data_IF_217479473676
#
_entry.id   IF_217479473676
#
_cell.length_a   1.000
_cell.length_b   1.000
_cell.length_c   1.000
_cell.angle_alpha   90.00
_cell.angle_beta   90.00
_cell.angle_gamma   90.00
#
_symmetry.space_group_name_H-M   'P 1'
#
loop_
_entity.id
_entity.type
_entity.pdbx_description
1 polymer ?
#
# COMPACT_ATOMS: atom_id res chain seq x y z
N UNK A 1 8.73 -17.03 -13.79
CA UNK A 1 6.90 -16.47 -14.55
C UNK A 1 5.75 -16.50 -13.36
N UNK A 2 6.43 -16.43 -12.03
CA UNK A 2 5.16 -17.13 -10.78
C UNK A 2 4.92 -16.14 -9.64
N UNK A 3 5.11 -14.95 -9.67
CA UNK A 3 4.61 -14.57 -8.64
C UNK A 3 3.63 -13.19 -8.91
N UNK A 4 3.54 -12.62 -9.88
CA UNK A 4 2.93 -11.70 -10.16
C UNK A 4 0.88 -12.02 -10.54
N UNK A 5 1.23 -13.50 -11.45
CA UNK A 5 -0.03 -14.24 -11.48
C UNK A 5 -0.61 -14.43 -9.90
N UNK A 6 0.09 -15.22 -9.05
CA UNK A 6 -0.16 -15.23 -7.78
C UNK A 6 -0.93 -13.84 -6.80
N UNK A 7 -0.14 -13.35 -6.94
CA UNK A 7 -1.32 -12.03 -6.69
C UNK A 7 -2.63 -11.73 -6.96
N UNK A 8 -2.94 -11.69 -8.35
CA UNK A 8 -4.15 -11.47 -9.18
C UNK A 8 -5.33 -12.92 -9.18
N UNK A 9 -4.43 -13.91 -8.77
CA UNK A 9 -5.70 -15.22 -9.16
C UNK A 9 -5.52 -16.16 -7.91
N UNK A 10 -4.61 -15.88 -6.56
CA UNK A 10 -4.78 -16.63 -5.77
C UNK A 10 -4.99 -15.89 -4.29
N UNK A 11 -6.22 -16.03 -4.03
CA UNK A 11 -7.16 -15.29 -2.77
C UNK A 11 -6.41 -14.84 -1.61
N UNK A 12 -5.55 -16.23 -0.96
CA UNK A 12 -4.65 -16.44 -0.03
C UNK A 12 -3.81 -15.41 0.52
N UNK A 13 -2.99 -15.43 -0.72
CA UNK A 13 -1.55 -14.60 -1.07
C UNK A 13 -2.18 -13.24 -1.18
N UNK A 14 -2.92 -12.92 -1.50
CA UNK A 14 -3.72 -12.05 -1.47
C UNK A 14 -4.24 -11.03 -0.43
N UNK A 15 -4.74 -11.88 0.50
CA UNK A 15 -5.34 -11.36 1.56
C UNK A 15 -3.92 -11.64 2.71
N UNK A 16 -3.06 -12.45 2.65
CA UNK A 16 -1.88 -11.99 2.94
C UNK A 16 -1.12 -11.34 3.28
N UNK A 17 -0.59 -10.47 2.05
CA UNK A 17 -0.14 -9.20 1.71
C UNK A 17 -1.11 -7.98 1.92
N UNK A 18 -2.38 -8.04 2.14
CA UNK A 18 -3.10 -6.84 2.41
C UNK A 18 -3.08 -6.99 3.99
N UNK A 19 -2.67 -7.91 5.09
CA UNK A 19 -2.80 -7.93 6.36
C UNK A 19 -1.47 -7.57 6.57
N UNK A 20 -0.30 -7.54 5.51
CA UNK A 20 0.97 -7.37 6.07
C UNK A 20 0.93 -5.97 5.93
N UNK A 21 0.31 -5.01 4.86
CA UNK A 21 0.44 -4.11 4.75
C UNK A 21 -0.79 -3.30 5.83
N UNK A 22 -1.63 -3.84 6.21
CA UNK A 22 -2.56 -3.54 7.15
C UNK A 22 -1.83 -3.05 8.71
N UNK A 23 -1.37 -3.92 8.73
CA UNK A 23 -0.09 -4.20 10.32
C UNK A 23 0.48 -2.75 10.00
N UNK A 24 1.45 -2.78 8.83
CA UNK A 24 2.03 -1.47 8.98
C UNK A 24 1.21 -0.34 9.25
N UNK A 25 0.50 0.08 8.57
CA UNK A 25 -0.87 0.89 8.51
C UNK A 25 -1.01 1.42 9.94
N UNK A 26 -1.57 0.38 10.34
CA UNK A 26 -2.49 0.49 11.98
C UNK A 26 -0.77 1.09 12.88
N UNK A 27 0.56 0.84 12.86
CA UNK A 27 1.54 1.53 13.78
C UNK A 27 1.50 2.72 13.37
N UNK A 28 1.32 3.39 11.85
CA UNK A 28 1.50 4.74 11.52
C UNK A 28 0.45 4.76 11.46
N UNK A 29 -1.35 4.80 11.87
CA UNK A 29 -2.11 5.43 11.51
C UNK A 29 -2.26 6.72 12.81
N UNK A 30 -1.86 6.68 14.19
CA UNK A 30 -1.72 7.92 14.98
C UNK A 30 -1.06 9.00 14.59
N UNK A 31 0.01 8.98 13.45
CA UNK A 31 0.76 9.62 13.43
C UNK A 31 0.14 10.24 11.75
N UNK A 32 -0.62 9.41 10.68
CA UNK A 32 -0.85 9.93 9.51
C UNK A 32 -2.33 10.52 9.91
N UNK A 33 -3.96 10.06 10.28
CA UNK A 33 -4.64 10.50 10.19
C UNK A 33 -4.72 11.55 10.82
N UNK A 34 -3.94 12.24 11.67
CA UNK A 34 -4.38 14.17 12.31
C UNK A 34 -4.17 14.77 10.69
N UNK A 35 -3.15 14.39 10.50
CA UNK A 35 -2.67 15.19 8.97
C UNK A 35 -2.73 15.12 7.77
N UNK A 36 -3.34 13.90 7.40
CA UNK A 36 -4.14 13.01 6.04
C UNK A 36 -4.91 12.19 5.97
N UNK A 37 -5.75 12.49 7.07
CA UNK A 37 -7.15 12.05 6.50
C UNK A 37 -7.23 12.41 5.28
N UNK A 38 -7.61 11.37 4.46
CA UNK A 38 -8.62 11.30 3.00
C UNK A 38 -7.63 11.17 2.19
N UNK A 39 -6.15 11.21 2.43
CA UNK A 39 -5.23 10.87 1.84
C UNK A 39 -4.72 9.73 1.45
N UNK A 40 -3.89 9.24 0.71
CA UNK A 40 -3.41 7.75 0.09
C UNK A 40 -1.96 8.02 0.63
N UNK A 41 -1.93 6.62 1.32
CA UNK A 41 -0.62 5.84 1.60
C UNK A 41 -0.05 4.58 0.91
N UNK A 42 0.89 4.77 0.35
CA UNK A 42 1.37 3.25 -0.59
C UNK A 42 2.59 2.73 0.76
N UNK A 43 2.17 1.82 0.54
CA UNK A 43 2.75 0.67 1.92
C UNK A 43 3.89 -0.20 1.22
N UNK A 44 5.05 -0.03 0.87
CA UNK A 44 6.09 -1.51 0.77
C UNK A 44 5.93 -2.84 2.01
N UNK A 45 4.97 -3.97 1.79
CA UNK A 45 4.74 -4.52 3.35
C UNK A 45 6.59 -4.77 3.63
N UNK A 46 7.07 -5.35 2.99
CA UNK A 46 8.61 -5.75 3.24
C UNK A 46 9.30 -5.41 4.07
N UNK A 47 9.64 -4.35 3.66
CA UNK A 47 10.25 -3.36 4.13
C UNK A 47 9.66 -2.26 5.40
N UNK A 48 8.72 -2.45 4.87
CA UNK A 48 7.39 -1.26 5.56
C UNK A 48 8.30 0.72 5.35
N UNK A 49 8.47 0.21 4.28
CA UNK A 49 9.00 2.10 3.24
C UNK A 49 7.43 2.15 2.90
N UNK A 50 6.76 3.63 3.46
CA UNK A 50 5.70 4.24 2.81
C UNK A 50 5.91 6.29 2.30
N UNK A 51 5.17 6.16 1.63
CA UNK A 51 4.92 7.48 0.77
C UNK A 51 3.48 7.50 0.85
N UNK A 52 3.14 9.12 1.35
CA UNK A 52 1.93 10.02 1.92
C UNK A 52 1.81 10.38 0.32
N UNK A 53 0.56 10.52 -0.09
CA UNK A 53 -0.19 11.46 -2.00
C UNK A 53 -1.08 11.87 -1.64
N UNK A 54 -1.03 12.93 -2.43
CA UNK A 54 -2.93 13.38 -2.22
C UNK A 54 -3.97 12.24 -3.04
N UNK A 55 -3.28 11.78 -3.87
CA UNK A 55 -4.05 11.01 -4.57
C UNK A 55 -3.35 9.65 -4.83
N UNK A 56 -3.77 8.83 -5.61
CA UNK A 56 -3.27 7.29 -5.63
C UNK A 56 -2.14 7.35 -6.86
N UNK A 57 -2.60 8.24 -7.67
CA UNK A 57 -1.46 8.19 -8.83
C UNK A 57 -0.02 9.18 -8.10
N UNK A 58 -0.48 9.77 -6.85
CA UNK A 58 0.93 10.65 -6.75
C UNK A 58 1.35 10.09 -5.40
N UNK A 59 0.81 9.11 -4.77
CA UNK A 59 1.41 8.27 -4.31
C UNK A 59 2.56 7.27 -4.76
N UNK A 60 1.93 6.64 -5.88
CA UNK A 60 1.88 5.59 -6.84
C UNK A 60 3.39 6.29 -7.63
N UNK A 61 3.86 7.30 -7.95
CA UNK A 61 4.75 8.13 -8.42
C UNK A 61 5.49 8.36 -7.82
N UNK A 62 5.20 8.79 -6.42
CA UNK A 62 6.23 9.13 -5.31
C UNK A 62 7.09 7.47 -4.80
N UNK A 63 6.88 6.49 -4.55
CA UNK A 63 6.43 4.91 -4.67
C UNK A 63 7.36 4.61 -5.23
N UNK A 64 6.91 4.62 -6.95
CA UNK A 64 8.12 3.94 -7.94
C UNK A 64 9.26 4.95 -8.02
N UNK A 65 9.27 5.93 -7.69
CA UNK A 65 11.00 6.05 -7.89
C UNK A 65 11.67 5.78 -6.49
N UNK A 66 11.79 4.91 -5.36
CA UNK A 66 12.28 4.09 -4.88
C UNK A 66 12.08 2.53 -4.69
N UNK A 67 10.60 2.01 -5.10
CA UNK A 67 10.09 0.86 -5.61
C UNK A 67 9.85 0.61 -6.52
N UNK A 68 10.25 0.43 -8.01
CA UNK A 68 10.00 0.62 -9.43
C UNK A 68 9.55 -1.13 -9.17
N UNK A 69 8.20 -0.91 -10.35
CA UNK A 69 7.64 -2.46 -10.55
C UNK A 69 7.46 -3.44 -9.26
N UNK A 70 7.49 -3.00 -8.15
CA UNK A 70 7.17 -3.32 -6.85
C UNK A 70 5.37 -3.96 -6.51
N UNK A 71 5.16 -4.64 -5.72
CA UNK A 71 3.58 -4.55 -4.95
C UNK A 71 3.97 -4.01 -3.77
N UNK A 72 3.00 -2.99 -3.98
CA UNK A 72 2.45 -2.06 -2.91
C UNK A 72 0.90 -2.29 -2.07
N UNK A 73 0.83 -1.73 -1.15
CA UNK A 73 -0.04 -1.61 -0.83
C UNK A 73 -0.85 -0.35 -0.67
N UNK A 74 -1.08 0.23 -0.97
CA UNK A 74 -2.63 1.48 -1.45
C UNK A 74 -3.51 1.48 -0.22
N UNK A 75 -3.50 2.44 0.96
CA UNK A 75 -4.28 2.21 2.16
C UNK A 75 -5.09 4.28 1.70
N UNK A 76 -6.33 4.33 1.86
CA UNK A 76 -7.02 5.48 2.48
C UNK A 76 -7.18 5.54 3.92
N UNK A 77 -6.07 6.54 3.89
CA UNK A 77 -5.92 7.15 5.33
C UNK A 77 -7.14 7.52 6.33
N UNK A 78 -7.10 6.91 7.15
CA UNK A 78 -9.11 6.90 8.18
C UNK A 78 -10.18 5.93 7.61
N UNK A 79 -9.52 5.15 6.17
CA UNK A 79 -10.40 4.51 5.99
C UNK A 79 -10.04 3.18 5.68
N UNK A 80 -9.24 2.40 6.66
CA UNK A 80 -8.54 0.77 5.98
C UNK A 80 -8.50 0.16 4.98
N UNK A 81 -10.16 0.26 5.35
CA UNK A 81 -10.88 -1.35 4.13
C UNK A 81 -10.67 -1.11 2.63
N UNK A 82 -10.65 0.78 2.91
CA UNK A 82 -10.38 1.14 1.28
C UNK A 82 -9.10 1.26 0.75
N UNK A 83 -8.82 -0.45 0.79
CA UNK A 83 -7.24 -0.22 -0.10
C UNK A 83 -7.21 -1.08 -1.06
N UNK A 84 -5.97 -1.45 -2.09
CA UNK A 84 -5.71 -2.12 -2.90
C UNK A 84 -4.87 -2.07 -3.10
N UNK A 85 -4.29 -3.70 -3.40
CA UNK A 85 -2.72 -4.05 -3.74
C UNK A 85 -2.53 -3.60 -4.93
N UNK A 86 -1.42 -2.99 -5.25
CA UNK A 86 -0.72 -2.92 -6.71
C UNK A 86 0.71 -2.91 -6.98
N UNK A 87 0.75 -3.04 -8.15
CA UNK A 87 2.09 -3.22 -8.33
C UNK A 87 2.57 -1.28 -9.30
N UNK A 88 3.78 -1.12 -8.63
CA UNK A 88 4.08 0.67 -8.89
C UNK A 88 4.49 0.59 -10.14
N UNK A 89 3.51 1.82 -10.41
CA UNK A 89 3.90 1.71 -12.52
C UNK A 89 4.28 3.09 -12.54
#
# INVERSE_FOLDING_TARGET
MTDVMAMYKDKATRQAFISKGLEIYNSLKAQLEPAHNGEIVAIEPNSGDHVVGKTLGKADKAMFQKHPDTWVLFVRIGQPDANIPLKTW
#
